data_IF_084314939732
#
_entry.id   IF_084314939732
#
_cell.length_a   1.000
_cell.length_b   1.000
_cell.length_c   1.000
_cell.angle_alpha   90.00
_cell.angle_beta   90.00
_cell.angle_gamma   90.00
#
_symmetry.space_group_name_H-M   'P 1'
#
loop_
_entity.id
_entity.type
_entity.pdbx_description
1 polymer ?
#
# COMPACT_ATOMS: atom_id res chain seq x y z
N UNK A 1 -52.87 -17.94 -31.95
CA UNK A 1 -52.36 -17.66 -31.14
C UNK A 1 -51.50 -16.68 -31.09
N UNK A 2 -51.61 -15.61 -30.21
CA UNK A 2 -50.53 -14.76 -29.81
C UNK A 2 -49.63 -14.62 -28.69
N UNK A 3 -48.74 -15.16 -29.66
CA UNK A 3 -47.12 -15.03 -28.97
C UNK A 3 -46.51 -13.77 -27.81
N UNK A 4 -46.65 -13.75 -26.65
CA UNK A 4 -46.14 -12.62 -26.24
C UNK A 4 -44.69 -13.25 -26.13
N UNK A 5 -43.62 -12.14 -26.73
CA UNK A 5 -42.04 -11.88 -25.92
C UNK A 5 -42.51 -11.11 -25.27
N UNK A 6 -41.99 -11.50 -24.16
CA UNK A 6 -41.04 -11.09 -23.30
C UNK A 6 -39.92 -10.76 -23.19
N UNK A 7 -39.21 -9.00 -23.64
CA UNK A 7 -38.17 -9.22 -23.92
C UNK A 7 -37.76 -9.00 -22.63
N UNK A 8 -37.16 -9.73 -21.83
CA UNK A 8 -36.28 -9.67 -20.52
C UNK A 8 -35.06 -8.50 -20.73
N UNK A 9 -35.25 -6.81 -19.87
CA UNK A 9 -34.74 -6.35 -19.78
C UNK A 9 -33.37 -6.79 -18.91
N UNK A 10 -32.17 -6.32 -19.63
CA UNK A 10 -30.76 -6.98 -19.14
C UNK A 10 -30.60 -5.36 -18.10
N UNK A 11 -30.94 -5.84 -16.97
CA UNK A 11 -30.55 -5.05 -15.78
C UNK A 11 -28.89 -5.07 -15.92
N UNK A 12 -28.64 -3.81 -16.87
CA UNK A 12 -27.26 -3.17 -16.46
C UNK A 12 -26.81 -3.04 -15.23
N UNK A 13 -25.93 -4.23 -14.28
CA UNK A 13 -25.71 -3.70 -12.90
C UNK A 13 -25.05 -2.13 -12.60
N UNK A 14 -24.81 -2.31 -11.40
CA UNK A 14 -24.41 -0.40 -10.67
C UNK A 14 -23.15 -0.56 -10.91
N UNK A 15 -22.54 0.67 -11.34
CA UNK A 15 -20.76 1.13 -11.18
C UNK A 15 -20.21 1.15 -9.94
N UNK A 16 -19.37 1.17 -9.49
CA UNK A 16 -18.64 1.92 -8.42
C UNK A 16 -19.61 3.53 -8.06
N UNK A 17 -19.88 3.65 -6.59
CA UNK A 17 -20.54 4.59 -6.40
C UNK A 17 -21.71 4.72 -6.10
N UNK A 18 -22.15 3.64 -7.08
CA UNK A 18 -23.34 3.72 -7.70
C UNK A 18 -24.44 3.11 -6.09
N UNK A 19 -25.53 3.27 -6.22
CA UNK A 19 -26.55 2.67 -5.09
C UNK A 19 -26.98 1.73 -5.66
N UNK A 20 -27.10 0.10 -4.44
CA UNK A 20 -27.18 -0.87 -4.32
C UNK A 20 -28.58 -1.23 -3.21
N UNK A 21 -29.44 -2.05 -3.60
CA UNK A 21 -30.54 -2.42 -3.19
C UNK A 21 -30.35 -3.63 -1.65
N UNK A 22 -29.40 -4.57 -2.40
CA UNK A 22 -29.00 -6.00 -1.58
C UNK A 22 -27.78 -6.43 -1.32
N UNK A 23 -27.77 -6.83 -0.23
CA UNK A 23 -26.33 -7.45 0.76
C UNK A 23 -25.67 -9.01 -0.42
N UNK A 24 -25.34 -8.62 -1.85
CA UNK A 24 -25.23 -9.29 -2.70
C UNK A 24 -24.55 -9.28 -3.84
N UNK A 25 -23.45 -10.16 -4.77
CA UNK A 25 -22.56 -9.98 -5.73
C UNK A 25 -23.38 -9.62 -7.23
N UNK A 26 -24.78 -9.36 -7.03
CA UNK A 26 -25.99 -8.69 -8.26
C UNK A 26 -26.40 -7.47 -8.50
N UNK A 27 -26.13 -6.58 -7.22
CA UNK A 27 -26.44 -5.42 -7.45
C UNK A 27 -25.60 -4.54 -8.46
N UNK A 28 -24.27 -4.76 -8.68
CA UNK A 28 -22.97 -3.88 -9.06
C UNK A 28 -22.05 -4.87 -9.76
N UNK A 29 -22.26 -3.54 -11.33
CA UNK A 29 -22.25 -4.63 -12.41
C UNK A 29 -21.32 -4.62 -12.72
N UNK A 30 -19.91 -5.19 -11.92
CA UNK A 30 -18.52 -5.61 -11.70
C UNK A 30 -18.63 -6.76 -10.90
N UNK A 31 -18.15 -7.95 -11.07
CA UNK A 31 -17.75 -8.62 -10.22
C UNK A 31 -17.06 -8.69 -9.42
N UNK A 32 -15.82 -7.63 -9.37
CA UNK A 32 -14.93 -6.92 -8.46
C UNK A 32 -15.81 -5.63 -7.45
N UNK A 33 -17.37 -5.33 -7.57
CA UNK A 33 -17.35 -4.69 -6.83
C UNK A 33 -18.72 -5.46 -5.89
N UNK A 34 -18.90 -5.37 -4.80
CA UNK A 34 -19.80 -5.66 -3.56
C UNK A 34 -20.47 -4.38 -3.34
N UNK A 35 -21.74 -4.45 -2.76
CA UNK A 35 -23.31 -3.72 -2.18
C UNK A 35 -22.24 -3.99 -0.75
N UNK A 36 -21.50 -2.38 -0.51
CA UNK A 36 -21.75 -1.99 0.60
C UNK A 36 -22.87 -1.89 1.83
N UNK A 37 -23.31 -2.82 2.39
CA UNK A 37 -24.39 -2.69 3.37
C UNK A 37 -24.71 -1.49 3.79
N UNK A 38 -23.56 -0.84 4.83
CA UNK A 38 -23.32 0.21 5.41
C UNK A 38 -23.94 1.85 4.69
N UNK A 39 -22.77 1.88 3.51
CA UNK A 39 -23.69 3.01 2.63
C UNK A 39 -24.50 2.84 1.86
N UNK A 40 -25.06 1.37 1.18
CA UNK A 40 -25.54 1.34 0.15
C UNK A 40 -24.88 1.52 -0.84
N UNK A 41 -23.69 1.67 -1.26
CA UNK A 41 -22.77 2.11 -2.07
C UNK A 41 -21.88 0.25 -2.76
N UNK A 42 -22.06 0.71 -4.42
CA UNK A 42 -21.01 -0.53 -4.35
C UNK A 42 -20.09 -0.03 -4.27
N UNK A 43 -19.38 -0.51 -3.90
CA UNK A 43 -17.59 -0.47 -3.70
C UNK A 43 -16.32 -1.76 -3.79
N UNK A 44 -15.49 -1.33 -4.35
CA UNK A 44 -14.49 -2.61 -4.52
C UNK A 44 -14.62 -3.56 -3.27
N UNK A 45 -14.65 -5.32 -3.65
CA UNK A 45 -14.27 -6.16 -2.61
C UNK A 45 -12.72 -6.13 -2.35
N UNK A 46 -12.53 -6.38 -0.87
CA UNK A 46 -11.13 -6.67 -0.27
C UNK A 46 -10.15 -6.67 -1.19
N UNK A 47 -10.46 -7.70 -2.36
CA UNK A 47 -9.46 -8.20 -2.62
C UNK A 47 -8.97 -7.38 -4.13
N UNK A 48 -9.82 -6.40 -4.49
CA UNK A 48 -9.80 -5.71 -5.65
C UNK A 48 -9.30 -4.00 -4.96
N UNK A 49 -8.73 -3.24 -6.10
CA UNK A 49 -8.88 -1.64 -6.40
C UNK A 49 -9.59 -0.74 -7.33
N UNK A 50 -10.17 0.51 -6.81
CA UNK A 50 -10.72 1.27 -7.52
C UNK A 50 -9.67 1.67 -8.95
N UNK A 51 -9.51 1.81 -9.97
CA UNK A 51 -8.64 2.14 -11.21
C UNK A 51 -8.64 3.58 -11.33
N UNK A 52 -7.83 4.28 -11.02
CA UNK A 52 -7.80 5.67 -11.30
C UNK A 52 -8.51 6.35 -12.56
N UNK A 53 -9.64 7.44 -12.21
CA UNK A 53 -10.51 7.75 -13.29
C UNK A 53 -11.28 7.02 -13.77
N UNK A 54 -11.58 5.57 -13.22
CA UNK A 54 -12.81 5.05 -13.67
C UNK A 54 -13.64 4.52 -12.68
N UNK A 55 -14.73 4.08 -12.96
CA UNK A 55 -15.86 2.84 -12.06
C UNK A 55 -15.62 1.51 -12.00
N UNK A 56 -14.24 1.07 -12.29
CA UNK A 56 -14.13 -0.07 -12.32
C UNK A 56 -13.22 -0.78 -11.52
N UNK A 57 -13.21 -1.66 -10.74
CA UNK A 57 -12.30 -2.32 -10.01
C UNK A 57 -11.54 -3.64 -10.48
N UNK A 58 -10.31 -3.35 -10.12
CA UNK A 58 -9.29 -4.19 -10.58
C UNK A 58 -8.94 -5.24 -9.49
N UNK A 59 -8.42 -6.64 -9.74
CA UNK A 59 -7.87 -7.15 -8.72
C UNK A 59 -6.47 -6.87 -8.74
N UNK A 60 -6.78 -7.05 -7.25
CA UNK A 60 -5.09 -7.03 -7.06
C UNK A 60 -3.93 -7.76 -7.26
N UNK A 61 -2.47 -7.07 -7.17
CA UNK A 61 -1.71 -8.01 -7.38
C UNK A 61 -1.25 -8.74 -6.17
N UNK A 62 -1.53 -9.99 -6.54
CA UNK A 62 -0.96 -11.02 -5.49
C UNK A 62 0.09 -11.69 -5.18
N UNK A 63 0.89 -11.25 -5.88
CA UNK A 63 2.29 -11.66 -5.65
C UNK A 63 3.52 -10.08 -5.24
N UNK A 64 4.72 -10.36 -4.25
CA UNK A 64 5.22 -9.85 -4.37
C UNK A 64 5.87 -9.46 -5.62
N UNK A 65 6.87 -8.30 -5.97
CA UNK A 65 7.41 -8.13 -7.14
C UNK A 65 6.36 -7.82 -8.44
N UNK A 66 5.08 -8.35 -8.62
CA UNK A 66 4.29 -8.38 -9.17
C UNK A 66 4.23 -6.88 -9.62
N UNK A 67 4.07 -6.83 -11.17
CA UNK A 67 4.07 -5.11 -11.90
C UNK A 67 2.46 -4.60 -11.12
N UNK A 68 2.81 -3.40 -10.89
CA UNK A 68 1.39 -2.80 -10.37
C UNK A 68 1.72 -1.19 -11.29
N UNK A 69 0.56 -0.40 -11.34
CA UNK A 69 0.23 0.98 -11.96
C UNK A 69 0.93 2.32 -10.89
N UNK A 70 2.06 2.07 -10.94
CA UNK A 70 2.37 3.81 -9.97
C UNK A 70 1.80 5.15 -10.24
N UNK A 71 0.95 4.61 -11.43
CA UNK A 71 0.59 6.51 -11.69
C UNK A 71 -1.21 6.43 -11.50
N UNK A 72 -1.83 5.19 -11.24
CA UNK A 72 -2.51 5.28 -10.12
C UNK A 72 -2.66 5.69 -8.76
N UNK A 73 -3.71 6.80 -8.03
CA UNK A 73 -3.59 7.20 -7.08
C UNK A 73 -3.85 6.27 -5.92
N UNK A 74 -4.59 5.01 -6.38
CA UNK A 74 -4.43 3.85 -5.49
C UNK A 74 -3.19 3.62 -4.92
N UNK A 75 -2.56 3.75 -3.74
CA UNK A 75 -1.74 2.67 -3.37
C UNK A 75 -1.85 1.24 -2.65
N UNK A 76 -3.46 1.25 -2.83
CA UNK A 76 -3.88 -0.26 -2.46
C UNK A 76 -4.11 -1.52 -3.28
N UNK A 77 -3.04 -1.35 -4.55
CA UNK A 77 -2.96 -2.24 -5.95
C UNK A 77 -2.54 -3.75 -5.40
N UNK A 78 -1.58 -3.92 -4.57
CA UNK A 78 -0.92 -5.00 -3.95
C UNK A 78 -1.82 -5.45 -2.92
N UNK A 79 -2.42 -6.94 -3.50
CA UNK A 79 -3.28 -7.81 -2.08
C UNK A 79 -2.34 -8.28 -1.00
N UNK A 80 -0.79 -8.04 -1.19
CA UNK A 80 -0.05 -8.94 0.03
C UNK A 80 -0.25 -7.74 1.12
N UNK A 81 -0.85 -8.05 2.41
CA UNK A 81 -0.89 -6.85 3.63
C UNK A 81 0.88 -6.56 3.70
N UNK A 82 0.31 -4.83 4.44
CA UNK A 82 1.95 -4.38 3.95
C UNK A 82 2.53 -4.13 3.06
N UNK A 83 2.30 -4.38 1.70
CA UNK A 83 2.75 -4.11 0.86
C UNK A 83 2.23 -2.91 -0.01
N UNK A 84 2.68 -1.98 -0.62
CA UNK A 84 2.75 -0.66 -1.53
C UNK A 84 3.43 -0.93 -3.16
N UNK A 85 2.35 -0.02 -3.92
CA UNK A 85 2.85 0.21 -5.62
C UNK A 85 4.33 1.05 -5.17
N UNK A 86 5.34 0.59 -5.65
CA UNK A 86 5.97 1.58 -5.59
C UNK A 86 7.00 1.28 -7.23
N UNK A 87 7.60 2.71 -7.51
CA UNK A 87 8.73 2.79 -8.87
C UNK A 87 9.94 2.40 -7.68
N UNK A 88 10.74 1.36 -8.15
CA UNK A 88 11.32 1.15 -8.15
C UNK A 88 12.40 0.53 -9.63
N UNK A 89 12.59 1.56 -10.53
CA UNK A 89 13.25 1.34 -12.01
C UNK A 89 11.34 0.96 -12.78
N UNK A 90 10.81 -0.28 -12.47
CA UNK A 90 9.51 -0.35 -12.69
C UNK A 90 8.17 -0.31 -11.81
N UNK A 91 7.29 -0.03 -12.11
CA UNK A 91 6.10 0.00 -11.15
C UNK A 91 5.84 -1.74 -10.58
N UNK A 92 6.00 -1.62 -9.46
CA UNK A 92 6.10 -2.91 -8.69
C UNK A 92 5.44 -3.25 -7.05
N UNK A 93 4.67 -4.09 -6.74
CA UNK A 93 4.34 -4.39 -5.25
C UNK A 93 5.58 -4.75 -4.50
N UNK A 94 5.97 -3.71 -3.21
CA UNK A 94 6.85 -3.97 -2.89
C UNK A 94 6.47 -4.18 -1.57
N UNK A 95 7.38 -4.49 -0.08
CA UNK A 95 6.72 -3.95 1.11
C UNK A 95 7.17 -2.97 1.14
N UNK A 96 5.98 -2.03 2.31
CA UNK A 96 5.98 -0.94 2.93
C UNK A 96 7.93 -0.74 3.36
N UNK A 97 8.13 0.32 3.67
CA UNK A 97 9.36 1.01 3.45
C UNK A 97 10.00 0.67 5.19
N UNK A 98 8.78 0.39 5.97
CA UNK A 98 8.70 -0.04 7.27
C UNK A 98 8.71 -1.82 7.92
N UNK A 99 8.99 -2.69 6.30
CA UNK A 99 8.93 -3.98 6.26
C UNK A 99 9.78 -4.52 5.08
N UNK A 100 10.31 -5.49 5.06
CA UNK A 100 11.11 -6.60 4.67
C UNK A 100 10.33 -7.93 4.33
N UNK A 101 11.12 -8.80 3.23
CA UNK A 101 9.88 -9.76 2.74
C UNK A 101 10.72 -11.11 3.33
N UNK A 102 9.73 -11.72 3.96
CA UNK A 102 9.91 -13.04 4.24
C UNK A 102 9.16 -14.26 4.41
N UNK A 103 9.64 -15.04 3.11
CA UNK A 103 8.30 -16.37 2.99
C UNK A 103 7.24 -15.22 2.04
N UNK A 104 7.81 -14.76 1.29
CA UNK A 104 6.28 -14.14 0.45
C UNK A 104 5.33 -13.37 0.93
N UNK A 105 5.65 -12.80 2.67
CA UNK A 105 4.81 -11.97 3.50
C UNK A 105 6.15 -10.96 3.84
N UNK A 106 5.24 -9.01 4.17
CA UNK A 106 5.71 -8.18 4.38
C UNK A 106 5.79 -8.31 5.97
N UNK A 107 6.90 -8.24 6.62
CA UNK A 107 7.42 -8.33 8.28
C UNK A 107 7.69 -7.42 9.00
N UNK A 108 7.63 -6.71 9.69
CA UNK A 108 7.94 -5.58 10.26
C UNK A 108 9.71 -5.60 10.31
N UNK A 109 10.31 -4.80 9.84
CA UNK A 109 11.79 -4.57 10.15
C UNK A 109 12.52 -4.35 11.83
N UNK A 110 13.49 -4.55 11.74
CA UNK A 110 13.93 -5.27 13.35
C UNK A 110 14.58 -3.95 13.57
N UNK A 111 14.37 -3.57 14.76
CA UNK A 111 15.01 -2.33 15.60
C UNK A 111 16.32 -2.43 15.96
N UNK A 112 17.28 -1.28 16.10
CA UNK A 112 18.87 -1.69 16.25
C UNK A 112 18.82 -2.65 17.52
N UNK A 113 20.05 -3.43 17.33
CA UNK A 113 20.32 -4.09 18.63
C UNK A 113 18.90 -5.21 18.39
N UNK A 114 18.72 -5.21 17.55
CA UNK A 114 17.46 -6.39 17.37
C UNK A 114 18.33 -7.65 16.84
N UNK A 115 17.95 -9.04 16.68
CA UNK A 115 18.72 -10.41 16.16
C UNK A 115 18.30 -10.63 14.79
N UNK A 116 19.43 -10.39 13.64
CA UNK A 116 19.13 -10.13 12.72
C UNK A 116 19.87 -11.00 11.59
N UNK A 117 19.17 -11.54 10.69
CA UNK A 117 20.28 -12.48 9.47
C UNK A 117 19.52 -11.65 8.04
N UNK A 118 20.57 -10.85 7.32
CA UNK A 118 20.56 -10.30 6.06
C UNK A 118 19.61 -8.77 6.23
N UNK A 119 18.62 -8.19 5.66
CA UNK A 119 18.21 -7.21 5.14
C UNK A 119 16.79 -6.49 5.83
N UNK A 120 16.70 -7.70 7.27
CA UNK A 120 15.85 -7.49 8.00
C UNK A 120 15.54 -6.17 9.32
N UNK A 121 16.48 -5.44 8.64
CA UNK A 121 16.77 -4.24 9.66
C UNK A 121 16.37 -3.20 9.27
N UNK A 122 15.68 -2.13 10.21
CA UNK A 122 14.98 -0.75 9.73
C UNK A 122 16.19 0.22 8.87
N UNK A 123 15.64 1.08 7.58
CA UNK A 123 16.29 1.40 7.31
C UNK A 123 16.93 2.77 7.78
N UNK A 124 18.47 2.51 7.21
CA UNK A 124 19.74 2.67 7.76
C UNK A 124 20.29 2.47 8.94
N UNK A 125 20.08 0.94 8.98
CA UNK A 125 20.75 -0.24 9.87
C UNK A 125 20.90 -1.47 8.89
N UNK A 126 22.31 -1.97 9.05
CA UNK A 126 22.70 -3.15 8.55
C UNK A 126 23.04 -4.12 9.45
N UNK A 127 22.91 -5.20 9.26
CA UNK A 127 23.09 -6.22 9.62
C UNK A 127 24.60 -7.08 10.40
N UNK A 128 24.97 -6.51 11.46
CA UNK A 128 26.44 -6.65 11.57
C UNK A 128 26.61 -7.60 12.91
N UNK A 129 27.44 -8.30 12.72
CA UNK A 129 27.46 -9.41 13.80
C UNK A 129 26.82 -10.23 14.53
N UNK A 130 25.80 -10.54 13.32
CA UNK A 130 23.77 -10.84 14.14
C UNK A 130 23.18 -10.13 14.51
N UNK A 131 23.35 -8.61 14.87
CA UNK A 131 22.83 -7.73 15.50
C UNK A 131 22.86 -6.33 14.65
N UNK A 132 21.69 -5.50 14.22
CA UNK A 132 21.15 -4.58 13.46
C UNK A 132 21.90 -3.28 14.13
N UNK A 133 22.65 -3.01 13.16
CA UNK A 133 23.58 -1.82 13.63
C UNK A 133 23.40 -0.34 12.83
N UNK A 134 22.79 0.68 13.64
CA UNK A 134 22.75 1.98 12.66
C UNK A 134 23.93 2.43 11.86
N UNK A 135 23.90 2.55 10.31
CA UNK A 135 24.67 3.17 9.71
C UNK A 135 25.52 4.22 9.97
N UNK A 136 26.59 4.48 9.62
CA UNK A 136 27.25 5.74 9.91
C UNK A 136 26.66 7.25 9.58
N UNK A 137 26.84 7.52 10.70
CA UNK A 137 26.24 8.63 10.98
C UNK A 137 24.68 8.62 11.08
N UNK A 138 24.26 7.83 11.56
CA UNK A 138 22.67 7.78 12.48
C UNK A 138 22.77 7.18 13.20
N UNK A 139 22.18 7.30 14.70
CA UNK A 139 22.17 6.63 16.39
C UNK A 139 20.56 6.22 16.36
N UNK A 140 20.68 5.27 17.08
CA UNK A 140 18.97 4.51 17.53
C UNK A 140 18.43 5.93 18.35
N UNK A 141 16.94 5.82 17.55
CA UNK A 141 15.82 6.71 18.72
C UNK A 141 15.45 6.18 19.99
N UNK A 142 15.71 7.22 20.96
CA UNK A 142 15.28 6.25 22.55
C UNK A 142 13.52 6.30 22.38
N UNK A 143 12.73 6.60 21.60
CA UNK A 143 11.51 7.06 21.13
C UNK A 143 10.70 5.63 21.42
N UNK A 144 9.65 5.44 21.72
CA UNK A 144 8.60 4.10 21.55
C UNK A 144 7.80 3.99 20.62
N UNK A 145 8.46 4.19 19.05
CA UNK A 145 7.33 4.37 18.08
C UNK A 145 8.51 3.80 16.84
N UNK A 146 7.91 2.86 16.23
CA UNK A 146 9.24 1.85 15.49
C UNK A 146 10.32 2.41 15.39
N UNK A 147 11.51 1.86 16.23
CA UNK A 147 12.56 2.38 16.68
C UNK A 147 13.36 2.54 15.26
N UNK A 148 13.31 3.86 14.60
CA UNK A 148 14.32 4.12 13.27
C UNK A 148 15.35 4.49 14.07
N UNK A 149 16.78 4.19 13.32
CA UNK A 149 17.63 5.03 13.25
C UNK A 149 17.88 6.68 12.42
N UNK A 150 17.82 7.67 13.85
CA UNK A 150 17.43 8.58 13.00
C UNK A 150 19.28 9.57 13.04
N UNK A 151 18.98 10.32 11.74
CA UNK A 151 20.39 11.14 11.34
C UNK A 151 21.14 11.93 12.57
N UNK A 152 22.14 11.88 12.58
CA UNK A 152 22.47 12.27 13.99
C UNK A 152 23.32 13.95 13.10
N UNK A 153 22.71 14.63 13.36
CA UNK A 153 22.41 16.12 13.10
C UNK A 153 23.70 16.50 14.15
N UNK A 154 24.71 16.81 13.12
CA UNK A 154 25.74 17.58 13.81
C UNK A 154 25.38 19.39 13.89
N UNK A 155 24.96 19.19 14.65
CA UNK A 155 24.35 21.25 15.09
C UNK A 155 25.58 21.98 14.89
N UNK A 156 27.08 21.43 14.98
CA UNK A 156 28.32 22.19 14.63
C UNK A 156 28.62 22.23 13.37
N UNK A 157 28.36 22.01 12.83
CA UNK A 157 28.65 22.00 10.98
C UNK A 157 27.20 22.86 9.98
N UNK A 158 26.30 23.41 11.12
CA UNK A 158 25.06 23.95 10.77
C UNK A 158 25.08 25.80 10.29
N UNK A 159 26.18 26.11 10.74
CA UNK A 159 26.31 27.20 10.23
C UNK A 159 26.93 27.78 9.16
N UNK A 160 27.10 26.81 8.02
CA UNK A 160 27.91 26.86 7.13
C UNK A 160 26.81 26.16 5.82
N UNK A 161 25.69 25.76 6.52
CA UNK A 161 24.74 25.24 5.26
C UNK A 161 23.75 26.89 5.10
N UNK A 162 23.83 26.94 3.99
CA UNK A 162 22.96 28.45 3.22
C UNK A 162 21.75 28.99 4.56
N UNK A 163 21.80 30.42 4.34
CA UNK A 163 21.03 31.21 5.01
C UNK A 163 19.70 31.29 4.34
N UNK A 164 19.33 30.70 3.34
CA UNK A 164 18.48 30.94 2.45
C UNK A 164 16.80 30.51 3.51
N UNK A 165 16.85 29.33 3.85
CA UNK A 165 16.18 28.46 4.22
C UNK A 165 14.06 29.08 5.14
N UNK A 166 14.23 30.64 4.95
CA UNK A 166 13.44 31.31 5.30
C UNK A 166 11.88 30.89 4.11
N UNK A 167 11.23 29.57 4.60
CA UNK A 167 9.90 28.97 3.95
C UNK A 167 9.65 27.82 4.46
N UNK A 168 8.36 27.67 4.89
CA UNK A 168 7.49 26.70 5.53
C UNK A 168 7.47 26.40 6.72
N UNK A 169 7.18 27.32 7.83
CA UNK A 169 5.94 27.43 8.58
C UNK A 169 4.74 27.06 7.77
#
# INVERSE_FOLDING_TARGET
>A
MVFVIFMAEVVEGVAYDGTCTGSGVGDCADTNNICDTTSHKCACNPTSYLKDGTTECADKVAALDGTCDATDSALDQCAVTNSECRIDGTAKCLCKATHYVKNSACTIRKNPNATCSGDECVTHASCVSTKCKCDAGYTPSPTTSPTMCKFKLNCNKLSTLDPNWSMFI
#
